data_IF_070762474084
#
_entry.id   IF_070762474084
#
_cell.length_a   1.000
_cell.length_b   1.000
_cell.length_c   1.000
_cell.angle_alpha   90.00
_cell.angle_beta   90.00
_cell.angle_gamma   90.00
#
_symmetry.space_group_name_H-M   'P 1'
#
loop_
_entity.id
_entity.type
_entity.pdbx_description
1 polymer ?
#
# COMPACT_ATOMS: atom_id res chain seq x y z
N UNK A 1 -16.56 44.41 25.45
CA UNK A 1 -15.70 43.98 24.24
C UNK A 1 -14.33 44.52 24.00
N UNK A 2 -13.12 43.28 23.47
CA UNK A 2 -11.68 43.96 23.72
C UNK A 2 -10.76 43.52 24.79
N UNK A 3 -10.88 42.43 25.49
CA UNK A 3 -9.66 42.03 26.19
C UNK A 3 -8.28 41.51 24.70
N UNK A 4 -7.60 42.47 24.36
CA UNK A 4 -6.69 42.32 23.39
C UNK A 4 -5.68 42.04 24.31
N UNK A 5 -5.35 40.15 24.20
CA UNK A 5 -3.91 39.87 24.32
C UNK A 5 -2.89 40.62 24.07
N UNK A 6 -1.99 41.00 25.41
CA UNK A 6 -0.53 41.35 24.98
C UNK A 6 0.65 40.09 25.14
N UNK A 7 0.02 39.28 24.03
CA UNK A 7 1.28 38.55 23.69
C UNK A 7 2.65 39.11 22.99
N UNK A 8 3.74 38.62 23.71
CA UNK A 8 4.77 38.86 22.93
C UNK A 8 5.10 38.04 22.07
N UNK A 9 6.32 38.54 20.75
CA UNK A 9 6.44 37.83 20.08
C UNK A 9 6.93 36.02 20.35
N UNK A 10 7.68 36.20 21.19
CA UNK A 10 8.34 34.39 22.06
C UNK A 10 7.10 33.74 22.22
N UNK A 11 5.71 34.33 22.65
CA UNK A 11 4.57 33.57 23.41
C UNK A 11 3.53 33.01 21.76
N UNK A 12 4.03 34.37 20.85
CA UNK A 12 2.99 33.56 19.58
C UNK A 12 3.46 32.58 18.81
N UNK A 13 5.15 32.45 19.16
CA UNK A 13 6.00 31.38 18.57
C UNK A 13 5.94 30.29 19.15
N UNK A 14 5.36 30.23 20.41
CA UNK A 14 5.41 29.30 21.02
C UNK A 14 4.15 28.46 21.58
N UNK A 15 3.11 29.43 21.26
CA UNK A 15 1.37 29.06 20.79
C UNK A 15 1.54 28.40 19.60
N UNK A 16 2.20 28.80 18.45
CA UNK A 16 2.21 28.24 17.22
C UNK A 16 2.91 27.15 17.34
N UNK A 17 3.92 26.65 17.77
CA UNK A 17 4.41 25.50 17.93
C UNK A 17 3.45 24.46 18.81
N UNK A 18 2.71 24.56 19.85
CA UNK A 18 2.44 24.04 20.70
C UNK A 18 0.56 23.53 19.61
N UNK A 19 0.28 24.48 18.70
CA UNK A 19 -0.79 24.43 17.98
C UNK A 19 -0.37 23.11 17.11
N UNK A 20 1.08 23.13 16.10
CA UNK A 20 1.78 22.28 15.27
C UNK A 20 1.92 20.99 15.52
N UNK A 21 2.56 20.96 16.90
CA UNK A 21 2.34 20.00 17.92
C UNK A 21 1.12 18.75 18.55
N UNK A 22 0.62 19.63 18.57
CA UNK A 22 -0.90 19.26 18.92
C UNK A 22 -1.52 18.37 17.32
N UNK A 23 -1.53 19.16 16.45
CA UNK A 23 -1.83 18.50 15.06
C UNK A 23 -1.20 17.34 14.63
N UNK A 24 0.34 17.45 14.71
CA UNK A 24 1.18 16.28 14.58
C UNK A 24 0.61 14.85 15.44
N UNK A 25 0.28 15.28 16.79
CA UNK A 25 -0.17 14.10 17.46
C UNK A 25 -1.61 13.72 17.13
N UNK A 26 -2.07 14.69 16.69
CA UNK A 26 -3.75 14.43 15.75
C UNK A 26 -3.63 13.38 14.88
N UNK A 27 -2.72 13.77 13.50
CA UNK A 27 -2.74 13.00 12.42
C UNK A 27 -2.08 11.72 13.07
N UNK A 28 -0.98 11.75 14.12
CA UNK A 28 -0.33 10.05 14.45
C UNK A 28 -1.30 9.62 14.65
N UNK A 29 -2.24 9.74 15.93
CA UNK A 29 -3.38 8.52 16.39
C UNK A 29 -4.45 8.34 15.15
N UNK A 30 -4.66 9.39 14.06
CA UNK A 30 -5.48 9.04 13.15
C UNK A 30 -4.78 7.96 12.50
N UNK A 31 -3.66 7.78 11.89
CA UNK A 31 -2.68 7.28 11.34
C UNK A 31 -2.36 5.54 11.62
N UNK A 32 -2.31 5.97 13.30
CA UNK A 32 -2.77 4.73 13.88
C UNK A 32 -3.92 4.16 14.37
N UNK A 33 -4.89 4.78 14.37
CA UNK A 33 -6.31 3.77 14.09
C UNK A 33 -6.70 3.39 12.84
N UNK A 34 -6.03 3.91 11.85
CA UNK A 34 -6.25 3.56 10.16
C UNK A 34 -5.69 2.76 9.79
N UNK A 35 -4.36 2.24 10.32
CA UNK A 35 -3.03 1.42 9.96
C UNK A 35 -3.64 0.21 10.53
N UNK A 36 -4.40 0.61 12.17
CA UNK A 36 -4.12 -0.73 13.12
C UNK A 36 -6.12 -1.69 12.62
N UNK A 37 -6.26 -1.12 11.96
CA UNK A 37 -7.81 -1.73 10.95
C UNK A 37 -7.11 -1.72 9.41
N UNK A 38 -6.55 -2.68 9.41
CA UNK A 38 -6.44 -3.98 8.45
C UNK A 38 -7.65 -4.12 7.73
N UNK A 39 -8.06 -4.10 6.69
CA UNK A 39 -9.36 -4.43 6.10
C UNK A 39 -9.75 -6.27 6.32
N UNK A 40 -10.70 -6.35 6.65
CA UNK A 40 -10.53 -7.89 6.98
C UNK A 40 -10.89 -8.44 5.68
N UNK A 41 -9.24 -8.99 5.47
CA UNK A 41 -8.89 -9.80 4.46
C UNK A 41 -9.82 -11.20 4.63
N UNK A 42 -10.89 -11.30 4.30
CA UNK A 42 -11.70 -12.70 3.91
C UNK A 42 -11.31 -13.50 3.04
N UNK A 43 -9.95 -14.14 3.17
CA UNK A 43 -9.82 -15.10 2.20
C UNK A 43 -10.39 -16.47 2.14
N UNK A 44 -10.67 -17.00 1.57
CA UNK A 44 -11.10 -18.42 1.73
C UNK A 44 -10.24 -19.53 1.35
N UNK A 45 -10.12 -20.15 1.68
CA UNK A 45 -9.42 -21.65 1.86
C UNK A 45 -9.41 -22.52 0.72
N UNK A 46 -10.17 -21.75 -0.20
CA UNK A 46 -9.73 -22.12 -1.71
C UNK A 46 -9.45 -21.64 -2.79
N UNK A 47 -9.02 -20.38 -2.26
CA UNK A 47 -8.47 -19.02 -3.17
C UNK A 47 -6.80 -19.57 -3.13
N UNK A 48 -6.53 -20.66 -1.70
CA UNK A 48 -5.06 -21.35 -1.89
C UNK A 48 -4.63 -22.61 -3.03
N UNK A 49 -5.92 -22.25 -3.89
CA UNK A 49 -5.62 -23.70 -4.75
C UNK A 49 -6.10 -22.96 -6.23
N UNK A 50 -5.83 -24.13 -7.06
CA UNK A 50 -6.46 -23.45 -8.42
C UNK A 50 -6.36 -25.01 -9.02
N UNK A 51 -7.35 -24.98 -10.24
CA UNK A 51 -7.75 -26.38 -10.77
C UNK A 51 -6.71 -26.29 -11.96
N UNK A 52 -5.93 -27.44 -12.23
CA UNK A 52 -4.97 -27.77 -12.98
C UNK A 52 -5.41 -28.06 -13.90
N UNK A 53 -4.61 -28.50 -15.42
CA UNK A 53 -4.88 -28.98 -16.68
C UNK A 53 -5.44 -29.77 -16.28
N UNK A 54 -4.98 -31.08 -15.40
CA UNK A 54 -5.96 -32.47 -15.05
C UNK A 54 -7.35 -32.15 -14.22
N UNK A 55 -7.59 -30.99 -13.95
CA UNK A 55 -8.82 -31.05 -13.54
C UNK A 55 -8.75 -31.37 -11.88
N UNK A 56 -7.49 -31.00 -11.40
CA UNK A 56 -7.07 -31.27 -9.98
C UNK A 56 -6.95 -30.08 -9.26
N UNK A 57 -7.35 -30.24 -8.03
CA UNK A 57 -6.78 -28.97 -7.08
C UNK A 57 -5.64 -29.17 -6.60
N UNK A 58 -5.21 -27.76 -6.98
CA UNK A 58 -3.27 -27.69 -7.08
C UNK A 58 -3.02 -26.68 -6.15
N UNK A 59 -2.33 -26.88 -5.81
CA UNK A 59 -1.62 -25.48 -4.79
C UNK A 59 -1.07 -24.44 -5.62
N UNK A 60 -1.80 -23.05 -5.22
CA UNK A 60 -0.62 -21.71 -5.82
C UNK A 60 0.68 -21.66 -5.39
N UNK A 61 1.75 -21.63 -6.27
CA UNK A 61 3.08 -21.73 -5.75
C UNK A 61 3.45 -20.47 -5.09
N UNK A 62 4.43 -20.64 -4.72
CA UNK A 62 4.56 -19.55 -3.31
C UNK A 62 5.82 -19.06 -4.53
N UNK A 63 6.17 -17.66 -3.92
CA UNK A 63 7.24 -16.80 -4.75
C UNK A 63 8.47 -17.52 -3.73
N UNK A 64 8.55 -17.75 -2.97
CA UNK A 64 9.88 -18.41 -2.33
C UNK A 64 10.17 -19.73 -2.78
N UNK A 65 9.16 -20.75 -3.17
CA UNK A 65 9.40 -21.84 -4.11
C UNK A 65 9.93 -21.46 -5.68
N UNK A 66 11.03 -22.48 -5.73
CA UNK A 66 12.33 -22.58 -6.80
C UNK A 66 11.15 -22.69 -8.14
N UNK A 67 10.99 -21.85 -8.85
CA UNK A 67 10.94 -21.32 -10.21
C UNK A 67 10.60 -22.62 -11.68
N UNK A 68 9.14 -22.73 -11.35
CA UNK A 68 8.68 -24.29 -12.38
C UNK A 68 8.63 -23.66 -13.96
N UNK A 69 8.77 -22.40 -13.82
CA UNK A 69 8.97 -22.33 -15.49
C UNK A 69 9.18 -21.06 -16.23
N UNK A 70 10.20 -21.00 -16.71
CA UNK A 70 10.98 -19.75 -17.17
C UNK A 70 10.14 -18.74 -18.84
N UNK A 71 9.80 -17.85 -17.71
CA UNK A 71 8.84 -16.59 -18.84
C UNK A 71 9.92 -15.66 -19.07
N UNK A 72 9.76 -15.61 -20.25
CA UNK A 72 10.10 -13.98 -21.25
C UNK A 72 8.71 -12.66 -20.86
N UNK A 73 8.86 -12.00 -20.85
CA UNK A 73 8.45 -10.55 -20.43
C UNK A 73 8.26 -9.65 -21.53
N UNK A 74 7.48 -9.83 -22.51
CA UNK A 74 7.23 -8.25 -23.77
C UNK A 74 6.60 -7.65 -22.81
N UNK A 75 7.71 -6.66 -23.21
CA UNK A 75 6.98 -5.12 -22.82
C UNK A 75 6.39 -3.98 -24.05
N UNK A 76 5.57 -3.77 -24.47
CA UNK A 76 5.53 -2.71 -25.60
C UNK A 76 5.77 -1.74 -25.74
N UNK A 77 6.76 -0.85 -26.06
CA UNK A 77 7.54 0.04 -26.33
C UNK A 77 6.82 1.50 -26.32
N UNK A 78 5.27 1.08 -26.31
CA UNK A 78 4.76 2.80 -26.56
C UNK A 78 3.97 2.94 -25.68
N UNK A 79 5.41 4.12 -24.74
CA UNK A 79 4.50 5.16 -23.17
C UNK A 79 4.24 4.18 -22.36
N UNK A 80 4.87 3.32 -21.90
CA UNK A 80 4.86 2.42 -20.86
C UNK A 80 5.68 3.02 -19.15
N UNK A 81 6.27 3.66 -19.25
CA UNK A 81 6.63 4.56 -18.26
C UNK A 81 5.45 5.03 -17.27
N UNK A 82 4.45 5.66 -18.17
CA UNK A 82 3.53 6.33 -17.35
C UNK A 82 2.62 5.24 -17.19
N UNK A 83 2.14 4.11 -17.44
CA UNK A 83 0.83 3.30 -17.75
C UNK A 83 1.42 1.95 -17.15
N UNK A 84 2.15 1.72 -16.53
CA UNK A 84 2.33 0.68 -15.67
C UNK A 84 2.17 0.41 -14.55
N UNK A 85 0.50 0.56 -14.12
CA UNK A 85 -0.42 -0.36 -13.47
C UNK A 85 -0.19 -1.82 -13.88
N UNK A 86 1.16 -2.48 -13.88
CA UNK A 86 1.03 -4.02 -14.14
C UNK A 86 0.26 -4.92 -14.84
N UNK A 87 0.04 -5.07 -16.11
CA UNK A 87 -0.40 -6.02 -16.71
C UNK A 87 0.87 -6.73 -17.89
N UNK A 88 1.27 -7.73 -17.16
CA UNK A 88 2.40 -8.49 -17.71
C UNK A 88 2.04 -9.29 -19.09
N UNK A 89 2.47 -9.29 -20.19
CA UNK A 89 2.27 -10.45 -21.16
C UNK A 89 3.52 -11.53 -21.03
N UNK A 90 2.53 -12.16 -20.16
CA UNK A 90 3.79 -13.67 -20.01
C UNK A 90 3.98 -15.06 -21.23
N UNK A 91 4.90 -14.84 -21.90
CA UNK A 91 5.87 -16.00 -22.81
C UNK A 91 6.35 -16.66 -21.99
N UNK A 92 6.03 -18.22 -22.52
CA UNK A 92 6.90 -19.29 -22.29
C UNK A 92 7.96 -18.80 -23.42
N UNK A 93 9.11 -19.23 -22.22
CA UNK A 93 10.02 -19.26 -23.26
C UNK A 93 10.74 -21.01 -23.80
N UNK A 94 10.45 -21.02 -25.43
CA UNK A 94 10.49 -22.17 -25.96
C UNK A 94 11.59 -22.65 -25.57
#
# INVERSE_FOLDING_TARGET
>A
MAFLLPLSLPELGAALAALAALFLLLVCVIAHVTAVKMPTLHRHAEEKFFIGAEGRKEPVPSIHDPPTKELSVVVPSYNEEDRCKICLVLRKKK
#
